data_IF_385657837281
#
_entry.id   IF_385657837281
#
_cell.length_a   1.000
_cell.length_b   1.000
_cell.length_c   1.000
_cell.angle_alpha   90.00
_cell.angle_beta   90.00
_cell.angle_gamma   90.00
#
_symmetry.space_group_name_H-M   'P 1'
#
loop_
_entity.id
_entity.type
_entity.pdbx_description
1 polymer ?
#
# COMPACT_ATOMS: atom_id res chain seq x y z
N UNK A 1 -17.48 16.58 18.40
CA UNK A 1 -16.38 15.70 18.76
C UNK A 1 -15.19 16.45 19.07
N UNK A 2 -14.99 17.41 19.41
CA UNK A 2 -13.39 18.24 18.76
C UNK A 2 -12.37 18.01 20.32
N UNK A 3 -11.23 17.68 20.17
CA UNK A 3 -10.01 17.42 21.28
C UNK A 3 -10.17 18.17 22.27
N UNK A 4 -10.70 19.58 21.84
CA UNK A 4 -10.95 20.66 22.84
C UNK A 4 -11.96 20.64 24.06
N UNK A 5 -12.82 19.55 23.73
CA UNK A 5 -14.22 19.12 24.40
C UNK A 5 -13.63 18.15 25.65
N UNK A 6 -12.41 17.91 25.66
CA UNK A 6 -12.03 17.12 26.60
C UNK A 6 -10.57 17.65 27.97
N UNK A 7 -11.36 17.51 28.86
CA UNK A 7 -10.19 18.47 30.34
C UNK A 7 -8.62 18.26 29.57
N UNK A 8 -7.69 20.28 30.10
CA UNK A 8 -6.80 20.42 29.59
C UNK A 8 -5.47 19.65 29.81
N UNK A 9 -5.77 18.91 30.90
CA UNK A 9 -4.76 17.88 32.25
C UNK A 9 -4.85 16.35 31.88
N UNK A 10 -6.05 16.32 31.42
CA UNK A 10 -5.98 14.63 30.21
C UNK A 10 -4.85 15.15 28.73
N UNK A 11 -5.69 16.03 28.00
CA UNK A 11 -4.85 15.88 27.04
C UNK A 11 -3.25 16.44 26.65
N UNK A 12 -3.01 16.66 28.13
CA UNK A 12 -1.43 17.13 28.32
C UNK A 12 -0.75 16.00 29.30
N UNK A 13 -1.51 14.78 29.70
CA UNK A 13 -0.93 13.36 29.90
C UNK A 13 -1.01 12.66 28.84
N UNK A 14 -1.73 12.48 27.93
CA UNK A 14 -1.75 11.91 26.92
C UNK A 14 -0.80 12.29 25.86
N UNK A 15 -0.46 13.83 25.85
CA UNK A 15 0.55 13.70 24.91
C UNK A 15 2.08 13.41 25.64
N UNK A 16 2.18 13.46 26.69
CA UNK A 16 3.55 13.20 27.59
C UNK A 16 4.06 11.47 27.23
N UNK A 17 2.54 10.86 26.79
CA UNK A 17 2.67 9.57 26.35
C UNK A 17 3.61 9.14 24.89
N UNK A 18 3.09 10.19 24.28
CA UNK A 18 3.36 9.58 22.46
C UNK A 18 4.91 10.22 22.43
N UNK A 19 5.62 9.54 21.49
CA UNK A 19 6.90 9.51 21.65
C UNK A 19 7.23 9.44 20.21
N UNK A 20 7.40 10.91 19.74
CA UNK A 20 7.83 11.21 18.21
C UNK A 20 9.05 10.46 18.05
N UNK A 21 9.10 10.16 16.73
CA UNK A 21 10.23 9.50 15.79
C UNK A 21 9.75 10.00 14.51
N UNK A 22 11.28 10.45 13.91
CA UNK A 22 10.86 11.31 12.37
C UNK A 22 12.39 10.14 11.76
N UNK A 23 11.94 10.11 10.67
CA UNK A 23 12.91 8.81 9.61
C UNK A 23 12.75 9.91 8.60
N UNK A 24 14.25 10.32 8.12
CA UNK A 24 14.62 10.97 6.77
C UNK A 24 14.78 9.98 5.90
N UNK A 25 14.07 10.44 4.61
CA UNK A 25 14.22 8.67 3.78
C UNK A 25 15.60 9.40 2.89
N UNK A 26 16.33 8.15 3.56
CA UNK A 26 17.75 8.21 2.81
C UNK A 26 17.80 7.71 0.94
N UNK A 27 17.26 6.58 1.42
CA UNK A 27 17.07 5.73 0.26
C UNK A 27 15.51 4.74 0.20
N UNK A 28 15.17 4.66 -0.96
CA UNK A 28 13.70 3.77 -1.54
C UNK A 28 14.10 2.49 -2.07
N UNK A 29 14.18 1.44 -1.96
CA UNK A 29 14.18 0.12 -2.29
C UNK A 29 13.23 -0.49 -3.02
N UNK A 30 12.84 -0.81 -3.64
CA UNK A 30 11.12 -1.88 -4.20
C UNK A 30 11.47 -3.19 -4.90
N UNK A 31 10.79 -3.89 -4.77
CA UNK A 31 10.81 -4.92 -5.79
C UNK A 31 9.91 -5.05 -6.44
N UNK A 32 9.37 -5.15 -8.08
CA UNK A 32 8.42 -5.19 -8.59
C UNK A 32 8.42 -6.44 -8.93
N UNK A 33 7.15 -7.30 -8.51
CA UNK A 33 7.10 -8.51 -8.78
C UNK A 33 5.02 -8.89 -9.73
N UNK A 34 5.51 -9.09 -11.00
CA UNK A 34 3.98 -8.48 -11.59
C UNK A 34 3.95 -9.89 -12.49
N UNK A 35 4.28 -10.68 -12.22
CA UNK A 35 4.79 -11.76 -13.40
C UNK A 35 5.50 -11.13 -14.67
N UNK A 36 7.12 -10.78 -14.80
CA UNK A 36 7.35 -10.32 -15.76
C UNK A 36 8.40 -11.21 -16.41
N UNK A 37 8.46 -12.46 -15.58
CA UNK A 37 9.14 -13.42 -16.14
C UNK A 37 8.19 -15.08 -16.87
N UNK A 38 6.95 -14.60 -17.10
CA UNK A 38 6.02 -15.22 -17.47
C UNK A 38 5.95 -15.22 -19.09
N UNK A 39 5.12 -16.70 -19.47
CA UNK A 39 4.58 -16.40 -21.09
C UNK A 39 3.43 -15.43 -20.62
N UNK A 40 3.19 -14.72 -22.31
CA UNK A 40 1.91 -14.21 -22.94
C UNK A 40 0.98 -14.37 -22.31
N UNK A 41 0.51 -15.90 -22.34
CA UNK A 41 -0.91 -16.48 -21.97
C UNK A 41 -0.79 -16.69 -20.56
N UNK A 42 0.19 -16.73 -19.77
CA UNK A 42 0.37 -16.66 -18.12
C UNK A 42 0.13 -15.77 -17.85
N UNK A 43 0.57 -14.50 -18.48
CA UNK A 43 0.16 -13.68 -17.94
C UNK A 43 -1.10 -13.21 -17.92
N UNK A 44 -1.84 -13.22 -19.41
CA UNK A 44 -3.49 -13.02 -19.33
C UNK A 44 -3.78 -13.88 -18.50
N UNK A 45 -3.88 -14.75 -18.31
CA UNK A 45 -4.98 -16.07 -17.45
C UNK A 45 -4.63 -15.16 -16.04
N UNK A 46 -3.58 -14.82 -15.28
CA UNK A 46 -3.24 -14.03 -13.94
C UNK A 46 -3.98 -13.32 -13.87
N UNK A 47 -3.90 -12.19 -15.09
CA UNK A 47 -5.15 -10.85 -15.18
C UNK A 47 -6.31 -11.01 -14.94
N UNK A 48 -6.93 -12.64 -15.87
CA UNK A 48 -8.28 -12.96 -16.21
C UNK A 48 -9.14 -13.72 -14.97
N UNK A 49 -7.97 -13.98 -13.61
CA UNK A 49 -7.67 -15.26 -12.51
C UNK A 49 -8.23 -13.44 -11.79
N UNK A 50 -7.66 -12.81 -11.51
CA UNK A 50 -7.40 -11.27 -10.53
C UNK A 50 -8.37 -10.39 -10.82
N UNK A 51 -8.96 -10.65 -11.98
CA UNK A 51 -10.75 -9.38 -12.05
C UNK A 51 -11.78 -10.17 -11.87
N UNK A 52 -11.61 -11.38 -11.89
CA UNK A 52 -12.68 -12.23 -10.65
C UNK A 52 -13.05 -12.16 -9.23
N UNK A 53 -12.13 -11.51 -8.86
CA UNK A 53 -11.86 -11.45 -7.63
C UNK A 53 -12.30 -10.49 -7.20
N UNK A 54 -13.09 -10.07 -5.83
CA UNK A 54 -13.60 -9.03 -5.63
C UNK A 54 -12.56 -8.31 -4.75
N UNK A 55 -12.33 -6.99 -4.91
CA UNK A 55 -11.10 -5.42 -3.67
C UNK A 55 -10.38 -5.58 -4.52
N UNK A 56 -10.22 -4.11 -4.17
CA UNK A 56 -9.42 -3.27 -4.74
C UNK A 56 -7.59 -3.84 -4.86
N UNK A 57 -7.51 -4.48 -3.64
CA UNK A 57 -6.17 -5.24 -4.28
C UNK A 57 -6.26 -5.98 -5.73
N UNK A 58 -6.64 -6.82 -5.68
CA UNK A 58 -6.89 -7.82 -6.68
C UNK A 58 -7.00 -7.07 -7.95
N UNK A 59 -8.10 -5.84 -7.95
CA UNK A 59 -8.09 -5.13 -9.54
C UNK A 59 -6.54 -4.02 -9.74
N UNK A 60 -6.24 -3.26 -8.50
CA UNK A 60 -4.94 -3.15 -8.81
C UNK A 60 -3.55 -4.05 -8.93
N UNK A 61 -3.73 -5.51 -8.79
CA UNK A 61 -2.67 -6.07 -9.28
C UNK A 61 -2.89 -6.25 -10.54
N UNK A 62 -4.04 -6.88 -11.38
CA UNK A 62 -4.57 -7.05 -12.32
C UNK A 62 -4.09 -5.64 -13.69
N UNK A 63 -4.10 -4.37 -13.01
CA UNK A 63 -3.76 -3.88 -14.04
C UNK A 63 -2.13 -3.72 -13.80
N UNK A 64 -1.44 -3.94 -12.55
CA UNK A 64 -0.07 -3.74 -12.74
C UNK A 64 0.52 -4.78 -13.15
N UNK A 65 -0.47 -6.04 -13.58
CA UNK A 65 -0.04 -7.46 -14.19
C UNK A 65 -0.08 -7.08 -15.85
N UNK A 66 -1.43 -6.27 -16.59
CA UNK A 66 -1.17 -6.27 -17.33
C UNK A 66 -0.16 -4.78 -18.46
N UNK A 67 0.33 -4.33 -17.21
CA UNK A 67 1.73 -3.01 -17.99
C UNK A 67 2.48 -3.46 -18.16
N UNK A 68 2.82 -4.10 -19.61
CA UNK A 68 3.91 -4.46 -20.27
C UNK A 68 5.48 -3.09 -19.86
N UNK A 69 5.59 -3.23 -18.79
CA UNK A 69 6.71 -2.66 -18.18
C UNK A 69 8.14 -3.60 -18.86
N UNK A 70 8.38 -3.28 -19.68
CA UNK A 70 10.25 -3.92 -20.06
C UNK A 70 11.26 -3.19 -19.28
N UNK A 71 11.80 -3.28 -18.11
CA UNK A 71 12.41 -2.56 -17.13
C UNK A 71 13.81 -4.20 -16.97
#
# INVERSE_FOLDING_TARGET
WQVSDAPADYVAQMLRAIVGIEVTMEALTGKWKVSQNRSAADRAGVVHGLRQEAGDQASGMAALVSEILFI
#
